data_IF_394379875470
#
_entry.id   IF_394379875470
#
_cell.length_a   1.000
_cell.length_b   1.000
_cell.length_c   1.000
_cell.angle_alpha   90.00
_cell.angle_beta   90.00
_cell.angle_gamma   90.00
#
_symmetry.space_group_name_H-M   'P 1'
#
loop_
_entity.id
_entity.type
_entity.pdbx_description
1 polymer ?
#
# COMPACT_ATOMS: atom_id res chain seq x y z
N UNK A 1 -1.60 -66.40 8.21
CA UNK A 1 -2.27 -67.41 7.54
C UNK A 1 -3.59 -67.58 7.72
N UNK A 2 -4.15 -67.05 6.58
CA UNK A 2 -4.64 -67.52 5.29
C UNK A 2 -5.71 -68.37 5.52
N UNK A 3 -7.04 -67.57 5.07
CA UNK A 3 -8.59 -68.08 4.64
C UNK A 3 -8.67 -67.51 3.35
N UNK A 4 -8.13 -68.15 2.32
CA UNK A 4 -9.06 -68.97 1.34
C UNK A 4 -9.60 -67.81 0.13
N UNK A 5 -8.92 -67.39 -0.96
CA UNK A 5 -9.49 -68.64 -2.28
C UNK A 5 -11.50 -68.75 -2.17
N UNK A 6 -11.78 -68.68 -3.62
CA UNK A 6 -11.06 -68.56 -5.01
C UNK A 6 -12.11 -68.16 -5.75
N UNK A 7 -12.17 -68.50 -7.05
CA UNK A 7 -13.40 -68.60 -7.98
C UNK A 7 -14.07 -67.10 -8.39
N UNK A 8 -14.20 -67.47 -9.68
CA UNK A 8 -14.17 -67.97 -11.35
C UNK A 8 -14.78 -67.29 -12.21
N UNK A 9 -13.81 -67.80 -13.32
CA UNK A 9 -13.54 -68.00 -14.65
C UNK A 9 -14.13 -66.35 -15.45
N UNK A 10 -13.47 -66.20 -16.22
CA UNK A 10 -13.24 -66.03 -17.70
C UNK A 10 -14.74 -66.03 -18.65
N UNK A 11 -15.14 -66.00 -20.32
CA UNK A 11 -14.34 -64.52 -20.90
C UNK A 11 -15.21 -64.32 -22.00
N UNK A 12 -14.33 -63.23 -23.04
CA UNK A 12 -14.84 -63.11 -24.27
C UNK A 12 -15.87 -61.83 -24.32
N UNK A 13 -15.46 -61.12 -24.87
CA UNK A 13 -15.21 -60.32 -26.44
C UNK A 13 -16.71 -59.93 -26.66
N UNK A 14 -17.00 -58.09 -26.80
CA UNK A 14 -17.56 -57.79 -27.81
C UNK A 14 -17.33 -55.69 -27.52
N UNK A 15 -17.08 -55.30 -28.28
CA UNK A 15 -17.50 -54.05 -28.84
C UNK A 15 -18.55 -53.10 -27.62
N UNK A 16 -17.83 -51.97 -27.16
CA UNK A 16 -17.99 -50.77 -28.30
C UNK A 16 -17.57 -49.51 -28.11
N UNK A 17 -17.25 -48.68 -28.98
CA UNK A 17 -17.07 -47.24 -29.24
C UNK A 17 -17.75 -46.49 -28.04
N UNK A 18 -17.22 -45.31 -27.43
CA UNK A 18 -17.79 -44.13 -27.33
C UNK A 18 -16.69 -42.94 -26.86
N UNK A 19 -15.60 -42.52 -28.01
CA UNK A 19 -15.84 -40.91 -28.32
C UNK A 19 -15.57 -40.02 -27.13
N UNK A 20 -14.78 -39.10 -26.86
CA UNK A 20 -14.62 -37.45 -27.03
C UNK A 20 -15.57 -37.14 -26.12
N UNK A 21 -14.76 -36.86 -25.00
CA UNK A 21 -15.45 -35.73 -23.94
C UNK A 21 -14.89 -35.37 -22.80
N UNK A 22 -13.43 -35.14 -23.21
CA UNK A 22 -12.46 -34.83 -22.10
C UNK A 22 -11.65 -33.29 -22.27
N UNK A 23 -12.38 -32.49 -22.91
CA UNK A 23 -12.62 -30.90 -23.53
C UNK A 23 -12.92 -29.87 -22.78
N UNK A 24 -12.77 -29.42 -21.56
CA UNK A 24 -13.56 -28.22 -21.04
C UNK A 24 -14.16 -28.42 -19.80
N UNK A 25 -14.05 -28.61 -18.53
CA UNK A 25 -13.93 -28.02 -17.68
C UNK A 25 -13.77 -27.20 -17.05
N UNK A 26 -14.69 -25.76 -17.71
CA UNK A 26 -14.90 -24.28 -16.94
C UNK A 26 -14.86 -24.83 -15.64
N UNK A 27 -13.93 -24.22 -14.35
CA UNK A 27 -14.49 -23.29 -13.22
C UNK A 27 -14.90 -22.55 -13.33
N UNK A 28 -16.32 -22.67 -13.18
CA UNK A 28 -17.50 -21.82 -12.63
C UNK A 28 -17.44 -22.00 -10.87
N UNK A 29 -16.88 -20.65 -10.75
CA UNK A 29 -16.90 -20.26 -8.86
C UNK A 29 -18.42 -19.77 -8.51
N UNK A 30 -19.51 -20.56 -7.87
CA UNK A 30 -20.81 -20.10 -7.37
C UNK A 30 -20.26 -19.21 -6.21
N UNK A 31 -20.97 -18.08 -6.43
CA UNK A 31 -20.88 -16.76 -5.66
C UNK A 31 -22.08 -17.68 -4.33
N UNK A 32 -21.46 -17.75 -3.21
CA UNK A 32 -22.13 -18.26 -1.92
C UNK A 32 -22.88 -17.22 -1.24
N UNK A 33 -24.10 -16.86 -1.04
CA UNK A 33 -24.56 -16.24 0.41
C UNK A 33 -24.55 -14.48 0.57
N UNK A 34 -25.91 -14.57 0.18
CA UNK A 34 -25.94 -13.01 0.53
C UNK A 34 -26.33 -12.67 2.27
N UNK A 35 -26.38 -13.82 2.72
CA UNK A 35 -26.61 -13.35 4.24
C UNK A 35 -25.55 -12.87 5.18
N UNK A 36 -24.11 -13.26 4.41
CA UNK A 36 -22.94 -13.29 5.29
C UNK A 36 -22.72 -11.62 5.00
N UNK A 37 -23.15 -11.00 3.84
CA UNK A 37 -23.12 -9.74 3.59
C UNK A 37 -23.84 -8.59 4.81
N UNK A 38 -25.01 -9.46 5.43
CA UNK A 38 -25.32 -8.63 6.49
C UNK A 38 -25.08 -8.74 7.71
N UNK A 39 -24.41 -9.33 8.03
CA UNK A 39 -23.27 -9.43 9.10
C UNK A 39 -22.08 -8.77 9.20
N UNK A 40 -21.45 -8.66 8.19
CA UNK A 40 -20.42 -7.80 7.76
C UNK A 40 -20.44 -6.45 8.07
N UNK A 41 -21.71 -6.08 7.36
CA UNK A 41 -22.29 -4.51 7.25
C UNK A 41 -22.68 -4.52 8.64
N UNK A 42 -23.17 -5.07 8.96
CA UNK A 42 -23.58 -4.54 10.81
C UNK A 42 -22.57 -4.84 11.82
N UNK A 43 -21.33 -5.42 12.09
CA UNK A 43 -20.05 -5.40 12.33
C UNK A 43 -19.22 -3.71 12.63
N UNK A 44 -19.11 -3.71 10.89
CA UNK A 44 -18.32 -2.18 10.79
C UNK A 44 -19.66 -1.46 11.09
N UNK A 45 -20.52 -1.25 11.63
CA UNK A 45 -21.57 0.01 11.92
C UNK A 45 -21.74 -0.34 13.65
N UNK A 46 -20.95 -1.31 14.16
CA UNK A 46 -21.76 -1.36 15.49
C UNK A 46 -20.45 -1.41 17.00
N UNK A 47 -19.33 -0.95 16.41
CA UNK A 47 -17.77 -0.78 17.26
C UNK A 47 -17.85 0.66 17.52
N UNK A 48 -17.87 0.97 18.91
CA UNK A 48 -17.54 2.15 19.36
C UNK A 48 -16.55 2.99 18.74
N UNK A 49 -16.13 2.94 17.92
CA UNK A 49 -15.14 3.83 16.98
C UNK A 49 -15.29 3.58 15.13
N UNK A 50 -16.39 3.90 14.56
CA UNK A 50 -16.44 4.01 12.99
C UNK A 50 -16.61 5.74 12.76
N UNK A 51 -17.57 6.56 13.69
CA UNK A 51 -17.45 7.55 13.36
C UNK A 51 -16.63 9.03 13.50
N UNK A 52 -15.20 8.45 14.35
CA UNK A 52 -14.33 9.37 14.24
C UNK A 52 -13.31 9.20 13.10
N UNK A 53 -13.67 7.59 12.51
CA UNK A 53 -12.54 7.74 11.65
C UNK A 53 -12.87 8.22 9.99
N UNK A 54 -14.00 8.08 9.78
CA UNK A 54 -14.37 8.79 8.40
C UNK A 54 -14.50 10.22 8.13
N UNK A 55 -14.50 10.63 9.26
CA UNK A 55 -13.88 12.42 8.79
C UNK A 55 -12.79 12.75 8.25
N UNK A 56 -11.58 11.35 8.15
CA UNK A 56 -10.25 11.08 7.40
C UNK A 56 -10.27 11.49 5.94
N UNK A 57 -11.75 11.59 5.67
CA UNK A 57 -11.72 12.02 3.77
C UNK A 57 -11.20 13.07 3.33
N UNK A 58 -10.57 14.07 4.22
CA UNK A 58 -9.95 15.11 3.67
C UNK A 58 -8.99 15.59 4.41
N UNK A 59 -7.63 14.86 4.53
CA UNK A 59 -6.56 15.31 5.11
C UNK A 59 -6.47 16.49 5.71
N UNK A 60 -6.56 17.85 4.77
CA UNK A 60 -6.45 19.17 5.33
C UNK A 60 -7.24 19.81 6.62
N UNK A 61 -9.05 18.82 6.91
CA UNK A 61 -9.81 19.14 7.77
C UNK A 61 -9.59 18.60 8.72
N UNK A 62 -8.85 16.88 8.66
CA UNK A 62 -8.68 16.13 9.88
C UNK A 62 -7.54 16.73 10.26
N UNK A 63 -6.53 17.60 10.02
CA UNK A 63 -5.11 18.07 10.23
C UNK A 63 -5.67 19.45 10.61
N UNK A 64 -6.86 20.01 10.33
CA UNK A 64 -6.52 21.39 10.80
C UNK A 64 -7.80 21.41 12.11
N UNK A 65 -8.81 19.94 11.84
CA UNK A 65 -9.35 20.02 13.64
C UNK A 65 -8.28 19.51 14.36
N UNK A 66 -7.30 18.61 14.42
CA UNK A 66 -6.26 17.48 15.41
C UNK A 66 -5.81 19.43 15.90
N UNK A 67 -5.55 19.79 14.87
CA UNK A 67 -4.65 21.11 15.55
C UNK A 67 -5.51 21.86 16.51
N UNK A 68 -7.09 22.26 15.69
CA UNK A 68 -7.54 23.01 16.52
C UNK A 68 -7.97 22.63 18.51
N UNK A 69 -8.78 21.21 18.16
CA UNK A 69 -8.29 20.28 19.55
C UNK A 69 -6.72 20.25 20.46
N UNK A 70 -5.65 20.27 20.16
CA UNK A 70 -4.82 20.41 20.53
C UNK A 70 -4.49 22.30 20.90
N UNK A 71 -5.01 23.27 20.93
CA UNK A 71 -5.41 24.62 20.83
C UNK A 71 -5.87 24.39 21.97
N UNK A 72 -7.45 23.94 21.99
CA UNK A 72 -8.22 23.60 22.61
C UNK A 72 -7.92 23.18 24.22
N UNK A 73 -7.41 22.06 24.12
CA UNK A 73 -6.96 21.67 25.49
C UNK A 73 -6.00 22.01 26.11
N UNK A 74 -5.02 22.77 25.11
CA UNK A 74 -3.88 23.89 26.32
C UNK A 74 -4.96 25.27 26.52
N UNK A 75 -5.74 25.85 26.04
CA UNK A 75 -6.80 27.05 26.23
C UNK A 75 -7.62 26.24 27.64
N UNK A 76 -7.85 25.18 28.04
CA UNK A 76 -8.60 24.76 28.62
C UNK A 76 -8.00 24.54 30.27
N UNK A 77 -6.82 23.93 29.75
CA UNK A 77 -5.88 23.75 30.85
C UNK A 77 -5.22 25.00 31.50
N UNK A 78 -4.80 25.88 30.75
CA UNK A 78 -4.51 27.43 31.21
C UNK A 78 -5.44 27.94 31.87
N UNK A 79 -6.69 27.89 31.31
CA UNK A 79 -8.22 28.14 31.74
C UNK A 79 -8.14 27.79 33.51
N UNK A 80 -8.20 26.60 33.27
CA UNK A 80 -8.55 25.73 34.81
C UNK A 80 -7.25 26.62 35.91
N UNK A 81 -5.57 26.18 35.39
CA UNK A 81 -5.09 26.42 36.36
C UNK A 81 -4.92 27.78 36.68
N UNK A 82 -5.03 29.22 35.49
CA UNK A 82 -5.15 30.34 36.24
C UNK A 82 -6.77 30.55 37.03
N UNK A 83 -7.52 30.06 37.18
CA UNK A 83 -8.67 30.35 38.08
C UNK A 83 -8.65 29.32 39.58
N UNK A 84 -8.22 28.60 39.02
CA UNK A 84 -8.13 27.24 40.03
C UNK A 84 -7.02 27.22 41.06
N UNK A 85 -5.69 27.50 40.57
CA UNK A 85 -4.65 27.97 41.49
C UNK A 85 -4.04 29.20 41.06
N UNK A 86 -5.03 30.07 40.60
CA UNK A 86 -4.44 31.69 40.71
C UNK A 86 -2.99 32.18 40.23
N UNK A 87 -2.99 31.30 39.30
CA UNK A 87 -1.37 31.77 38.50
C UNK A 87 -1.41 32.52 37.78
N UNK A 88 -0.74 33.28 37.32
CA UNK A 88 -0.39 34.22 36.21
C UNK A 88 -0.82 33.26 34.98
N UNK A 89 -1.69 33.97 33.47
CA UNK A 89 -1.93 33.04 32.27
C UNK A 89 -1.00 32.28 32.00
N UNK A 90 0.75 32.83 31.95
CA UNK A 90 1.99 32.78 31.60
C UNK A 90 2.13 31.58 32.24
N UNK A 91 2.51 31.47 33.66
CA UNK A 91 2.71 30.47 33.98
C UNK A 91 1.77 29.22 34.19
N UNK A 92 0.78 29.30 33.95
CA UNK A 92 -0.52 28.56 33.99
C UNK A 92 -0.24 27.78 32.79
N UNK A 93 -0.02 28.49 31.48
CA UNK A 93 0.50 27.89 30.45
C UNK A 93 1.42 27.41 30.67
N UNK A 94 3.13 27.86 30.81
CA UNK A 94 3.98 27.26 30.74
C UNK A 94 3.88 25.68 31.61
N UNK A 95 3.56 26.05 32.91
CA UNK A 95 3.21 24.56 34.01
C UNK A 95 2.03 23.62 32.67
N UNK A 96 1.00 23.91 32.02
CA UNK A 96 0.47 23.16 31.20
C UNK A 96 0.93 22.69 30.13
N UNK A 97 1.81 23.27 29.21
CA UNK A 97 2.80 22.67 28.43
C UNK A 97 3.72 22.14 28.58
N UNK A 98 4.47 22.54 29.49
CA UNK A 98 5.36 21.76 30.36
C UNK A 98 5.16 19.95 31.17
N UNK A 99 3.93 20.38 31.48
CA UNK A 99 3.04 18.64 31.66
C UNK A 99 2.73 17.90 30.67
N UNK A 100 2.10 18.40 29.52
CA UNK A 100 1.41 17.42 28.35
C UNK A 100 2.98 17.00 27.58
N UNK A 101 4.02 17.94 27.20
CA UNK A 101 5.30 17.65 26.52
C UNK A 101 5.69 16.69 27.56
N UNK A 102 6.04 16.24 28.58
CA UNK A 102 6.20 15.01 29.67
C UNK A 102 7.80 15.84 30.21
N UNK A 103 8.08 17.40 29.54
CA UNK A 103 9.00 18.23 30.08
C UNK A 103 9.46 18.05 31.72
N UNK A 104 8.46 18.52 32.22
CA UNK A 104 8.00 18.46 33.77
C UNK A 104 9.21 19.24 34.96
N UNK A 105 9.70 20.12 34.47
CA UNK A 105 10.63 21.50 35.48
C UNK A 105 10.46 21.16 36.53
N UNK A 106 9.30 20.82 37.37
CA UNK A 106 8.97 21.05 38.76
C UNK A 106 9.38 22.10 39.41
N UNK A 107 9.53 23.57 39.07
CA UNK A 107 9.40 25.10 39.62
C UNK A 107 7.77 25.53 39.70
N UNK A 108 7.45 24.77 39.07
CA UNK A 108 5.88 25.33 39.24
C UNK A 108 5.23 24.28 39.61
N UNK A 109 4.30 23.66 40.25
CA UNK A 109 3.93 23.12 40.34
C UNK A 109 1.94 22.83 41.49
N UNK A 110 0.93 22.19 41.14
CA UNK A 110 0.12 22.30 41.70
C UNK A 110 0.20 22.22 43.44
N UNK A 111 0.03 22.93 44.29
CA UNK A 111 -0.02 22.46 45.43
C UNK A 111 -0.99 22.27 46.39
N UNK A 112 -2.13 22.04 45.91
CA UNK A 112 -3.20 21.38 46.47
C UNK A 112 -3.92 19.69 46.25
N UNK A 113 -4.00 19.36 46.57
CA UNK A 113 -4.41 17.59 46.33
C UNK A 113 -5.47 17.42 45.08
N UNK A 114 -6.54 18.02 45.39
CA UNK A 114 -7.56 18.94 43.99
C UNK A 114 -6.58 18.91 43.03
N UNK A 115 -5.97 20.09 43.10
CA UNK A 115 -5.16 20.36 41.66
C UNK A 115 -4.11 19.02 40.49
N UNK A 116 -3.41 18.42 42.22
CA UNK A 116 -2.64 17.53 41.68
C UNK A 116 -3.47 16.48 40.81
N UNK A 117 -4.53 15.87 41.57
CA UNK A 117 -5.41 14.43 40.67
C UNK A 117 -5.69 15.31 39.45
N UNK A 118 -6.24 16.49 39.35
CA UNK A 118 -6.48 16.76 37.89
C UNK A 118 -5.30 16.80 37.15
N UNK A 119 -3.72 17.16 37.24
CA UNK A 119 -2.89 17.68 36.76
C UNK A 119 -2.70 16.43 35.43
N UNK A 120 -2.54 14.96 37.17
CA UNK A 120 -2.61 13.76 36.59
C UNK A 120 -3.23 13.21 35.35
N UNK A 121 -4.18 13.50 35.62
CA UNK A 121 -5.69 13.00 34.56
C UNK A 121 -5.22 14.30 33.70
N UNK A 122 -4.78 14.80 33.63
CA UNK A 122 -5.03 15.80 32.39
C UNK A 122 -3.20 15.55 31.97
N UNK A 123 -2.61 15.20 32.04
CA UNK A 123 -1.44 14.82 31.86
C UNK A 123 -1.53 13.83 30.98
N UNK A 124 -2.07 12.77 30.99
CA UNK A 124 -2.57 11.61 30.56
C UNK A 124 -3.37 11.89 29.18
N UNK A 125 -4.32 12.69 29.27
CA UNK A 125 -5.20 13.16 28.20
C UNK A 125 -4.17 14.02 27.35
N UNK A 126 -3.06 14.80 27.36
CA UNK A 126 -2.35 15.68 26.88
C UNK A 126 -1.44 14.69 26.23
N UNK A 127 -0.76 13.72 26.54
CA UNK A 127 -0.15 12.46 26.13
C UNK A 127 -0.83 11.90 24.74
N UNK A 128 -1.91 11.75 24.90
CA UNK A 128 -3.54 11.00 23.86
C UNK A 128 -3.31 12.01 23.19
N UNK A 129 -3.61 13.42 23.19
CA UNK A 129 -4.15 14.25 22.06
C UNK A 129 -2.92 14.79 21.30
N UNK A 130 -1.44 14.51 22.14
CA UNK A 130 -0.51 15.34 21.47
C UNK A 130 0.08 13.46 20.23
N UNK A 131 -0.27 12.56 21.08
CA UNK A 131 0.55 11.56 20.08
C UNK A 131 -0.94 11.00 19.16
N UNK A 132 -1.60 11.33 18.73
CA UNK A 132 -3.09 11.35 17.75
C UNK A 132 -2.30 12.49 16.94
N UNK A 133 -1.71 13.63 17.34
CA UNK A 133 -1.60 14.86 16.51
C UNK A 133 -0.53 14.65 15.62
N UNK A 134 0.65 13.47 16.00
CA UNK A 134 1.61 13.27 15.70
C UNK A 134 1.26 12.33 14.57
N UNK A 135 0.34 11.51 15.16
CA UNK A 135 -0.04 10.55 14.13
C UNK A 135 -0.41 10.71 13.03
N UNK A 136 -1.30 12.02 12.85
CA UNK A 136 -1.77 12.43 11.96
C UNK A 136 -0.92 13.13 10.84
N UNK A 137 -0.10 13.48 11.20
CA UNK A 137 1.15 14.52 10.41
C UNK A 137 1.62 13.14 9.62
N UNK A 138 2.24 12.45 10.85
CA UNK A 138 2.98 11.28 10.18
C UNK A 138 2.54 10.40 8.72
N UNK A 139 0.96 10.20 9.14
CA UNK A 139 -0.08 9.49 8.30
C UNK A 139 -0.22 9.78 7.45
N UNK A 140 -0.16 11.42 6.92
CA UNK A 140 -0.50 11.78 5.75
C UNK A 140 0.53 11.92 4.73
N UNK A 141 2.16 12.59 5.84
CA UNK A 141 3.00 12.20 5.15
C UNK A 141 3.57 10.41 3.84
N UNK A 142 2.85 9.39 4.73
CA UNK A 142 3.35 8.51 4.44
C UNK A 142 2.17 8.24 3.28
N UNK A 143 0.72 7.89 3.79
CA UNK A 143 -0.32 8.13 2.60
C UNK A 143 0.33 9.01 1.14
N UNK A 144 0.42 10.40 1.19
CA UNK A 144 0.80 11.33 0.01
C UNK A 144 2.15 10.55 -0.02
N UNK A 145 2.83 9.70 0.03
CA UNK A 145 4.49 8.99 -0.42
C UNK A 145 3.81 8.09 -1.05
N UNK A 146 2.97 7.11 -0.92
CA UNK A 146 1.92 5.95 -1.51
C UNK A 146 0.83 6.00 -2.37
N UNK A 147 0.30 7.54 -2.40
CA UNK A 147 -0.60 7.94 -3.74
C UNK A 147 0.37 8.29 -4.38
N UNK A 148 1.53 9.52 -4.17
CA UNK A 148 2.54 9.57 -5.72
C UNK A 148 3.33 8.35 -5.99
N UNK A 149 3.49 7.31 -5.23
CA UNK A 149 4.16 6.25 -6.41
C UNK A 149 3.06 5.08 -6.82
N UNK A 150 1.88 4.86 -5.98
CA UNK A 150 0.71 4.21 -7.01
C UNK A 150 0.33 5.20 -8.44
N UNK A 151 0.57 6.66 -8.40
CA UNK A 151 -0.42 7.15 -9.70
C UNK A 151 0.96 6.88 -10.65
N UNK A 152 2.23 7.08 -10.48
CA UNK A 152 3.10 7.31 -10.98
C UNK A 152 3.41 5.55 -11.83
N UNK A 153 3.55 4.50 -11.13
CA UNK A 153 2.50 2.99 -11.74
C UNK A 153 1.54 3.18 -12.20
N UNK A 154 0.61 3.69 -12.21
CA UNK A 154 -0.56 3.77 -13.21
C UNK A 154 -0.63 4.49 -14.43
N UNK A 155 0.38 5.52 -14.63
CA UNK A 155 0.82 6.31 -15.44
C UNK A 155 1.36 5.59 -16.65
N UNK A 156 2.80 5.38 -15.87
CA UNK A 156 3.60 4.38 -16.66
C UNK A 156 2.53 2.73 -17.32
N UNK A 157 1.87 2.38 -16.83
CA UNK A 157 0.93 1.42 -17.23
C UNK A 157 0.13 1.48 -18.58
N UNK A 158 -0.57 3.11 -17.89
CA UNK A 158 -1.63 3.16 -18.98
C UNK A 158 -1.04 3.73 -20.23
N UNK A 159 0.36 4.35 -20.19
CA UNK A 159 1.44 5.21 -21.35
C UNK A 159 1.62 3.62 -22.39
N UNK A 160 1.95 2.65 -21.55
CA UNK A 160 2.35 1.31 -22.22
C UNK A 160 1.64 0.70 -23.24
N UNK A 161 0.19 0.53 -22.63
CA UNK A 161 -1.32 0.19 -22.94
C UNK A 161 -1.36 1.13 -24.05
N UNK A 162 -1.32 2.15 -23.79
CA UNK A 162 -1.77 3.63 -24.98
C UNK A 162 -1.13 2.82 -26.06
N UNK A 163 0.59 3.16 -26.33
CA UNK A 163 1.49 2.80 -26.96
C UNK A 163 0.90 1.24 -27.85
N UNK A 164 0.53 0.08 -27.56
CA UNK A 164 0.46 -1.27 -27.93
C UNK A 164 -1.14 -1.38 -28.78
N UNK A 165 -2.00 -0.14 -27.87
CA UNK A 165 -2.89 0.20 -29.23
C UNK A 165 -3.12 0.93 -30.30
N UNK A 166 -2.30 1.90 -30.17
CA UNK A 166 -1.81 2.79 -31.38
C UNK A 166 -0.99 1.95 -32.09
N UNK A 167 -0.12 1.31 -31.48
CA UNK A 167 0.55 0.23 -32.49
C UNK A 167 -0.25 -0.89 -33.49
N UNK A 168 -1.07 -1.36 -32.57
CA UNK A 168 -1.89 -2.14 -33.14
C UNK A 168 -3.30 -1.41 -33.96
N UNK A 169 -3.67 -0.14 -34.03
CA UNK A 169 -4.34 0.48 -34.88
C UNK A 169 -3.83 1.09 -35.79
N UNK A 170 -2.18 0.85 -35.68
CA UNK A 170 -1.47 1.73 -37.18
C UNK A 170 -1.28 -0.04 -38.10
N UNK A 171 -0.90 -1.35 -37.79
CA UNK A 171 -0.63 -2.48 -37.91
C UNK A 171 -2.36 -2.60 -38.95
N UNK A 172 -3.30 -2.46 -37.90
CA UNK A 172 -4.61 -2.50 -38.80
C UNK A 172 -4.96 -1.81 -39.36
N UNK A 173 -4.76 -0.52 -39.79
CA UNK A 173 -4.90 0.70 -41.07
C UNK A 173 -3.97 0.31 -42.02
N UNK A 174 -2.83 -0.36 -41.94
CA UNK A 174 -2.06 -0.94 -43.13
C UNK A 174 -2.46 -2.00 -43.78
N UNK A 175 -3.32 -3.12 -43.16
CA UNK A 175 -4.00 -4.39 -43.60
C UNK A 175 -5.30 -3.53 -44.74
N UNK A 176 -5.87 -3.06 -44.00
CA UNK A 176 -7.01 -1.84 -44.37
C UNK A 176 -6.39 -1.31 -45.84
N UNK A 177 -5.64 -0.97 -46.20
CA UNK A 177 -5.05 -0.44 -47.15
C UNK A 177 -3.99 -1.31 -48.33
N UNK A 178 -4.01 -2.30 -47.82
CA UNK A 178 -3.49 -3.50 -48.82
C UNK A 178 -4.50 -4.42 -49.49
N UNK A 179 -5.75 -4.31 -49.24
CA UNK A 179 -6.69 -5.11 -50.14
C UNK A 179 -7.18 -4.14 -51.65
N UNK A 180 -6.28 -3.65 -52.39
CA UNK A 180 -6.55 -3.23 -53.50
C UNK A 180 -5.13 -3.35 -53.86
N UNK A 181 -4.73 -4.00 -54.45
CA UNK A 181 -4.16 -4.58 -55.77
C UNK A 181 -3.71 -6.29 -55.81
N UNK A 182 -4.44 -7.22 -56.48
CA UNK A 182 -3.60 -8.66 -56.48
C UNK A 182 -3.00 -8.29 -58.25
N UNK A 183 -1.71 -8.80 -58.06
CA UNK A 183 -1.16 -9.67 -59.15
C UNK A 183 -0.01 -10.16 -58.53
N UNK A 184 0.58 -10.97 -59.52
CA UNK A 184 1.58 -12.60 -58.56
C UNK A 184 2.89 -11.82 -58.97
N UNK A 185 3.58 -12.48 -58.50
CA UNK A 185 4.86 -13.45 -59.13
C UNK A 185 5.96 -14.07 -58.05
N UNK A 186 6.17 -15.39 -58.66
CA UNK A 186 6.94 -16.54 -57.30
C UNK A 186 8.39 -16.29 -57.63
N UNK A 187 9.19 -16.24 -56.51
CA UNK A 187 10.52 -17.53 -56.51
C UNK A 187 11.30 -17.73 -55.30
N UNK A 188 11.13 -18.51 -55.27
CA UNK A 188 12.30 -18.88 -53.89
C UNK A 188 13.75 -18.84 -53.80
N UNK A 189 14.28 -18.78 -52.65
CA UNK A 189 15.33 -19.49 -52.28
C UNK A 189 15.57 -19.96 -50.69
N UNK A 190 16.08 -21.07 -50.51
CA UNK A 190 16.41 -21.66 -48.66
C UNK A 190 18.34 -20.87 -48.46
N UNK A 191 18.26 -21.45 -47.48
CA UNK A 191 18.76 -20.07 -46.45
C UNK A 191 20.38 -20.25 -46.85
N UNK A 192 21.18 -19.06 -46.41
CA UNK A 192 22.62 -19.26 -45.99
C UNK A 192 22.86 -18.61 -44.67
N UNK A 193 23.21 -19.25 -44.12
CA UNK A 193 24.39 -18.60 -42.59
C UNK A 193 25.50 -17.63 -42.72
N UNK A 194 25.40 -16.90 -41.29
CA UNK A 194 26.60 -16.32 -40.83
C UNK A 194 26.66 -14.95 -41.10
N UNK A 195 26.16 -14.33 -40.42
CA UNK A 195 27.31 -13.21 -39.26
C UNK A 195 26.62 -13.33 -38.02
N UNK A 196 27.38 -14.24 -37.07
CA UNK A 196 27.58 -13.95 -35.38
C UNK A 196 28.42 -13.10 -35.25
N UNK A 197 26.98 -11.66 -35.19
CA UNK A 197 27.63 -10.68 -34.25
C UNK A 197 27.46 -11.29 -33.00
N UNK A 198 28.43 -10.68 -32.14
CA UNK A 198 28.27 -11.71 -30.38
C UNK A 198 27.66 -10.19 -29.88
N UNK A 199 26.76 -10.70 -29.54
CA UNK A 199 25.64 -10.88 -28.38
C UNK A 199 26.69 -10.87 -26.72
N UNK A 200 27.09 -9.34 -26.30
CA UNK A 200 27.96 -9.55 -25.13
C UNK A 200 26.23 -9.16 -24.11
N UNK A 201 26.31 -10.00 -23.20
CA UNK A 201 25.56 -10.15 -22.45
C UNK A 201 25.58 -8.66 -21.59
N UNK A 202 24.27 -7.75 -21.58
CA UNK A 202 24.80 -6.88 -20.91
C UNK A 202 25.14 -6.41 -19.44
N UNK A 203 25.59 -8.10 -18.76
CA UNK A 203 25.76 -8.34 -16.98
C UNK A 203 27.34 -8.25 -16.95
N UNK A 204 28.03 -7.79 -18.06
CA UNK A 204 29.33 -7.44 -17.92
C UNK A 204 29.75 -6.26 -17.83
N UNK A 205 28.90 -5.08 -18.10
CA UNK A 205 29.43 -3.94 -18.01
C UNK A 205 28.98 -2.89 -16.69
N UNK A 206 27.66 -3.61 -16.02
CA UNK A 206 27.27 -3.12 -15.00
C UNK A 206 28.55 -3.73 -13.83
N UNK A 207 29.01 -4.76 -13.91
CA UNK A 207 30.65 -5.19 -13.29
C UNK A 207 31.80 -4.32 -13.16
N UNK A 208 31.45 -3.44 -14.52
CA UNK A 208 33.04 -2.62 -14.48
C UNK A 208 32.70 -1.14 -13.90
N UNK A 209 31.58 -0.90 -14.40
CA UNK A 209 31.05 0.38 -13.35
C UNK A 209 31.12 0.36 -11.66
N UNK A 210 30.58 -0.76 -11.31
CA UNK A 210 30.96 -0.94 -9.96
C UNK A 210 31.95 -1.36 -9.53
N UNK A 211 33.03 -1.78 -9.99
CA UNK A 211 34.74 -1.63 -9.74
C UNK A 211 35.56 -0.32 -10.15
N UNK A 212 34.79 0.41 -10.71
CA UNK A 212 35.25 1.56 -10.96
C UNK A 212 34.78 2.62 -9.80
N UNK A 213 33.72 2.47 -9.08
CA UNK A 213 33.08 3.49 -7.80
C UNK A 213 33.87 2.69 -7.22
N UNK A 214 33.77 1.54 -6.63
CA UNK A 214 34.55 0.91 -5.60
C UNK A 214 36.30 1.50 -5.52
N UNK A 215 37.12 1.73 -6.71
CA UNK A 215 38.47 2.06 -6.31
C UNK A 215 38.70 3.35 -6.44
N UNK A 216 37.48 4.31 -6.76
CA UNK A 216 37.47 5.60 -6.73
C UNK A 216 36.82 5.84 -5.15
N UNK A 217 36.43 4.86 -4.16
CA UNK A 217 36.26 5.67 -2.63
C UNK A 217 37.31 4.82 -2.18
N UNK A 218 38.22 3.48 -2.70
CA UNK A 218 39.22 3.31 -1.71
C UNK A 218 40.63 4.67 -1.98
N UNK A 219 40.81 4.73 -3.09
CA UNK A 219 41.63 6.34 -3.18
C UNK A 219 40.98 7.70 -2.48
N UNK A 220 39.77 7.83 -2.38
CA UNK A 220 39.52 8.47 -1.03
C UNK A 220 39.48 8.78 -0.07
N UNK A 221 39.61 7.07 0.39
CA UNK A 221 39.60 6.82 2.06
C UNK A 221 41.79 6.67 2.64
N UNK A 222 42.54 6.51 0.88
CA UNK A 222 43.53 6.63 1.66
C UNK A 222 44.81 7.47 1.26
N UNK A 223 43.41 9.24 1.44
CA UNK A 223 44.37 10.03 1.09
C UNK A 223 43.69 10.96 1.78
N UNK A 224 43.15 10.51 2.60
CA UNK A 224 42.25 11.33 3.72
C UNK A 224 43.15 10.92 5.48
#
# INVERSE_FOLDING_TARGET
MTSKQEALLKPSSTEEKVDEKYSHRRFGRKPTNEKENGIANKVAHGGFTAHGYSDFSSSRKAMLMSIAAFLLYTIIGTVVFTTWAGWSTVDALYYTVATFTTVGYGDISPVTPGQRVFGIFFAIFGIIVLGNVALGIVFDQLINSFQKARKENANSTKRNLMNKFEQKSMSNSSMKNGLGSDDGKSEGKHPNSSSLRKEASPLKEEEKEQRLWLNSITNLVLVA
#
